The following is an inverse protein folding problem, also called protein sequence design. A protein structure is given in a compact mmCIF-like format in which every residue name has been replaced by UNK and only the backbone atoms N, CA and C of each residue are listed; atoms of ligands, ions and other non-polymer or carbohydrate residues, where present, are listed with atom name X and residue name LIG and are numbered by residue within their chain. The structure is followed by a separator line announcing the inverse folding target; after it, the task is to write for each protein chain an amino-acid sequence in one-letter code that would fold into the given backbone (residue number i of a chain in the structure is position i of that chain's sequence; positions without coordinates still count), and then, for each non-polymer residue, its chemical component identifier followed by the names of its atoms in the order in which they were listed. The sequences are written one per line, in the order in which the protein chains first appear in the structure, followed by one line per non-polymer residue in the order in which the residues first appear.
data_IF_538536594403
#
_entry.id   IF_538536594403
#
_cell.length_a   1.000
_cell.length_b   1.000
_cell.length_c   1.000
_cell.angle_alpha   90.00
_cell.angle_beta   90.00
_cell.angle_gamma   90.00
#
_symmetry.space_group_name_H-M   'P 1'
#
loop_
_entity.id
_entity.type
_entity.pdbx_description
1 polymer ?
#
# COMPACT_ATOMS: atom_id res chain seq x y z
N UNK A 1 2.97 -26.14 19.86
CA UNK A 1 1.47 -26.31 18.72
C UNK A 1 0.44 -25.88 19.45
N UNK A 2 -0.01 -24.64 18.59
CA UNK A 2 -1.06 -23.88 19.72
C UNK A 2 -2.71 -25.09 19.12
N UNK A 3 -3.09 -25.20 20.24
CA UNK A 3 -4.38 -26.02 20.30
C UNK A 3 -5.41 -25.05 19.59
N UNK A 4 -5.98 -25.35 18.62
CA UNK A 4 -6.95 -24.96 18.10
C UNK A 4 -8.35 -24.91 18.74
N UNK A 5 -8.80 -24.03 19.88
CA UNK A 5 -9.99 -23.71 20.53
C UNK A 5 -10.82 -23.76 19.73
N UNK A 6 -12.46 -24.09 19.88
CA UNK A 6 -13.95 -23.77 19.10
C UNK A 6 -14.22 -22.11 19.15
N UNK A 7 -13.46 -21.66 19.98
CA UNK A 7 -13.49 -20.29 20.47
C UNK A 7 -12.71 -19.43 19.52
N UNK A 8 -11.22 -20.17 19.10
CA UNK A 8 -10.51 -19.82 18.10
C UNK A 8 -10.55 -19.70 16.48
N UNK A 9 -11.38 -20.98 17.01
CA UNK A 9 -11.88 -20.98 15.04
C UNK A 9 -12.93 -20.12 14.56
N UNK A 10 -14.29 -19.96 15.82
CA UNK A 10 -15.35 -19.38 15.44
C UNK A 10 -14.52 -17.53 15.51
N UNK A 11 -13.97 -16.97 16.29
CA UNK A 11 -13.58 -15.83 15.78
C UNK A 11 -12.32 -15.16 14.23
N UNK A 12 -12.02 -16.46 13.95
CA UNK A 12 -11.18 -16.67 13.11
C UNK A 12 -12.10 -16.72 11.77
N UNK A 13 -13.71 -17.57 11.65
CA UNK A 13 -14.37 -17.65 11.08
C UNK A 13 -15.15 -16.07 10.59
N UNK A 14 -15.54 -15.65 11.93
CA UNK A 14 -15.99 -13.93 11.92
C UNK A 14 -15.54 -13.10 11.14
N UNK A 15 -14.12 -13.20 11.57
CA UNK A 15 -13.25 -11.55 10.91
C UNK A 15 -12.66 -12.79 8.99
N UNK A 16 -12.80 -13.70 8.92
CA UNK A 16 -13.10 -13.76 7.36
C UNK A 16 -14.27 -13.75 6.90
N UNK A 17 -15.66 -13.73 7.16
CA UNK A 17 -16.91 -13.20 6.64
C UNK A 17 -16.80 -11.76 6.77
N UNK A 18 -16.21 -10.93 7.84
CA UNK A 18 -16.23 -9.53 7.80
C UNK A 18 -15.75 -9.15 6.50
N UNK A 19 -14.13 -9.77 6.00
CA UNK A 19 -13.42 -9.35 4.50
C UNK A 19 -13.93 -9.35 3.89
N UNK A 20 -14.71 -10.31 3.60
CA UNK A 20 -15.62 -11.01 2.40
C UNK A 20 -16.81 -9.47 2.28
N UNK A 21 -17.17 -8.63 3.59
CA UNK A 21 -18.62 -7.96 3.25
C UNK A 21 -18.35 -6.20 2.16
N UNK A 22 -16.56 -6.33 2.11
CA UNK A 22 -16.23 -5.51 1.54
C UNK A 22 -16.38 -5.49 0.47
N UNK A 23 -16.22 -4.66 -0.96
CA UNK A 23 -15.42 -4.59 -2.73
C UNK A 23 -14.69 -5.71 -2.13
N UNK A 24 -14.86 -6.20 -3.49
CA UNK A 24 -13.78 -7.02 -4.32
C UNK A 24 -13.23 -7.20 -5.62
N UNK A 25 -12.13 -7.78 -5.89
CA UNK A 25 -11.96 -7.69 -7.55
C UNK A 25 -12.33 -9.01 -8.14
N UNK A 26 -13.36 -8.26 -9.37
CA UNK A 26 -13.76 -9.11 -9.95
C UNK A 26 -12.89 -9.15 -11.13
N UNK A 27 -12.25 -8.66 -11.92
CA UNK A 27 -11.10 -8.94 -12.82
C UNK A 27 -9.96 -7.48 -12.36
N UNK A 28 -8.99 -8.31 -13.13
CA UNK A 28 -7.88 -7.06 -13.02
C UNK A 28 -7.08 -6.99 -14.06
N UNK A 29 -6.57 -6.16 -15.32
CA UNK A 29 -5.63 -6.29 -16.20
C UNK A 29 -4.66 -5.34 -16.43
N UNK A 30 -3.65 -5.27 -17.22
CA UNK A 30 -2.63 -4.33 -16.90
C UNK A 30 -3.11 -3.32 -18.54
N UNK A 31 -3.37 -1.95 -18.44
CA UNK A 31 -3.41 -1.17 -19.33
C UNK A 31 -1.92 -0.88 -19.71
N UNK A 32 -1.34 -1.14 -20.62
CA UNK A 32 -0.09 -0.67 -21.20
C UNK A 32 -0.23 0.87 -22.19
N UNK A 33 -1.57 1.27 -22.42
CA UNK A 33 -1.16 2.48 -22.44
C UNK A 33 -1.22 3.52 -21.78
N UNK A 34 -1.75 3.41 -20.73
CA UNK A 34 -1.74 4.51 -19.59
C UNK A 34 -1.11 4.18 -18.24
N UNK A 35 0.08 3.06 -18.73
CA UNK A 35 1.21 2.56 -17.72
C UNK A 35 0.14 2.03 -16.54
N UNK A 36 -0.73 1.47 -16.29
CA UNK A 36 -1.57 0.94 -15.17
C UNK A 36 -1.92 0.16 -14.87
N UNK A 37 -2.40 -0.55 -13.89
CA UNK A 37 -2.96 -1.79 -13.30
C UNK A 37 -4.77 -1.63 -12.96
N UNK A 38 -5.01 -1.76 -13.61
CA UNK A 38 -7.16 -1.37 -13.46
C UNK A 38 -7.44 -2.87 -12.33
N UNK A 39 -8.11 -2.59 -11.67
CA UNK A 39 -8.77 -3.51 -11.27
C UNK A 39 -10.40 -3.03 -10.87
N UNK A 40 -11.42 -4.12 -11.75
CA UNK A 40 -12.58 -3.51 -11.86
C UNK A 40 -13.25 -4.33 -10.20
N UNK A 41 -14.14 -3.93 -9.36
CA UNK A 41 -14.67 -4.05 -8.27
C UNK A 41 -15.76 -5.06 -8.49
N UNK A 42 -16.33 -5.61 -7.62
CA UNK A 42 -17.68 -6.51 -7.84
C UNK A 42 -19.11 -5.08 -7.28
N UNK A 43 -18.62 -3.99 -6.87
CA UNK A 43 -19.10 -3.13 -6.75
C UNK A 43 -19.43 -2.16 -8.23
N UNK A 44 -18.76 -2.66 -9.09
CA UNK A 44 -19.20 -1.79 -10.52
C UNK A 44 -17.94 -1.15 -10.62
N UNK A 45 -16.70 -0.26 -9.63
CA UNK A 45 -16.11 0.87 -9.51
C UNK A 45 -15.01 -0.02 -10.48
N UNK A 46 -14.20 0.43 -11.20
CA UNK A 46 -12.59 0.68 -11.56
C UNK A 46 -11.64 1.25 -10.49
N UNK A 47 -10.76 0.90 -10.23
CA UNK A 47 -9.46 1.28 -9.79
C UNK A 47 -8.43 1.03 -10.73
N UNK A 48 -7.93 2.15 -10.40
CA UNK A 48 -6.66 2.24 -11.63
C UNK A 48 -5.33 2.85 -10.52
N UNK A 49 -3.98 1.68 -10.80
CA UNK A 49 -2.76 2.02 -9.83
C UNK A 49 -2.06 2.51 -10.99
N UNK A 50 -1.00 3.09 -10.98
CA UNK A 50 0.82 2.48 -11.39
C UNK A 50 1.65 1.79 -11.20
N UNK A 51 2.15 0.85 -12.05
CA UNK A 51 3.04 -0.11 -10.59
C UNK A 51 3.97 0.09 -10.40
N UNK A 52 4.67 1.49 -10.58
CA UNK A 52 5.77 1.92 -9.84
C UNK A 52 5.72 2.05 -8.29
N UNK A 53 4.79 2.66 -8.16
CA UNK A 53 4.15 2.94 -6.75
C UNK A 53 3.92 1.76 -5.23
N UNK A 54 3.88 0.57 -6.31
CA UNK A 54 3.71 -0.29 -5.26
C UNK A 54 4.59 -1.10 -5.26
N UNK A 55 4.98 -1.97 -4.34
CA UNK A 55 5.91 -2.89 -4.03
C UNK A 55 5.60 -4.07 -4.15
N UNK A 56 6.68 -4.68 -4.75
CA UNK A 56 6.84 -5.89 -5.64
C UNK A 56 6.39 -6.00 -6.81
N UNK A 57 5.60 -4.55 -7.41
CA UNK A 57 5.84 -4.16 -9.15
C UNK A 57 6.57 -3.01 -9.35
N UNK A 58 6.93 -2.45 -8.67
CA UNK A 58 8.09 -1.31 -9.46
C UNK A 58 9.17 -2.03 -10.31
N UNK A 59 9.22 -0.91 -11.47
CA UNK A 59 10.10 -1.16 -12.25
C UNK A 59 9.86 -2.52 -13.28
N UNK A 60 8.79 -3.21 -12.93
CA UNK A 60 8.05 -4.42 -13.91
C UNK A 60 8.25 -4.00 -15.25
N UNK A 61 8.71 -5.07 -16.23
CA UNK A 61 8.02 -4.54 -17.18
C UNK A 61 6.81 -5.16 -18.15
N UNK A 62 6.03 -4.51 -19.10
CA UNK A 62 4.68 -4.28 -19.52
C UNK A 62 4.44 -6.29 -19.59
N UNK A 63 5.45 -7.28 -19.74
CA UNK A 63 5.40 -8.37 -20.08
C UNK A 63 5.39 -9.18 -18.56
N UNK A 64 5.90 -8.34 -17.78
CA UNK A 64 5.65 -9.29 -16.35
C UNK A 64 3.87 -8.65 -15.66
N UNK A 65 3.79 -7.60 -16.25
CA UNK A 65 2.10 -7.21 -15.49
C UNK A 65 1.31 -7.81 -16.71
N UNK A 66 1.69 -8.41 -17.30
CA UNK A 66 0.18 -8.73 -18.49
C UNK A 66 -0.50 -10.03 -18.12
N UNK A 67 0.05 -10.80 -17.14
CA UNK A 67 -0.80 -11.49 -16.48
C UNK A 67 -0.93 -11.04 -15.17
N UNK A 68 -2.62 -11.64 -14.45
CA UNK A 68 -2.90 -11.30 -13.42
C UNK A 68 -3.87 -11.90 -12.95
N UNK A 69 -3.88 -12.63 -11.91
CA UNK A 69 -4.57 -13.52 -11.56
C UNK A 69 -5.68 -13.11 -10.12
N UNK A 70 -6.60 -13.34 -10.18
CA UNK A 70 -7.82 -12.56 -9.04
C UNK A 70 -8.09 -13.77 -8.04
N UNK A 71 -7.81 -13.85 -6.87
CA UNK A 71 -7.39 -15.13 -5.55
C UNK A 71 -8.44 -14.77 -4.31
N UNK A 72 -8.23 -15.61 -3.55
CA UNK A 72 -8.65 -15.41 -1.94
C UNK A 72 -10.06 -14.78 -2.58
N UNK A 73 -11.11 -15.03 -2.91
CA UNK A 73 -12.27 -14.39 -3.55
C UNK A 73 -12.80 -13.15 -3.51
N UNK A 74 -11.51 -12.62 -4.43
CA UNK A 74 -11.42 -11.43 -4.51
C UNK A 74 -10.74 -10.30 -3.86
N UNK A 75 -10.11 -11.21 -3.21
CA UNK A 75 -9.28 -10.26 -1.79
C UNK A 75 -8.19 -9.97 -2.25
N UNK A 76 -7.51 -11.05 -3.16
CA UNK A 76 -6.05 -11.27 -3.65
C UNK A 76 -5.68 -10.63 -4.79
N UNK A 77 -4.93 -9.84 -5.36
CA UNK A 77 -4.44 -10.03 -6.99
C UNK A 77 -3.10 -10.71 -6.90
N UNK A 78 -3.29 -12.28 -7.58
CA UNK A 78 -1.49 -12.61 -8.18
C UNK A 78 -1.09 -11.94 -9.15
N UNK A 79 0.30 -12.24 -8.95
CA UNK A 79 0.99 -11.40 -9.98
C UNK A 79 2.42 -13.09 -10.79
N UNK A 80 1.84 -13.52 -11.39
CA UNK A 80 2.30 -15.06 -11.47
C UNK A 80 4.08 -14.93 -12.00
N UNK A 81 3.97 -14.13 -13.04
CA UNK A 81 5.50 -13.37 -13.06
C UNK A 81 6.33 -12.75 -12.49
N UNK A 82 5.51 -12.17 -11.12
CA UNK A 82 6.76 -11.34 -10.44
C UNK A 82 6.66 -12.28 -9.20
N UNK A 83 5.53 -13.34 -8.57
CA UNK A 83 6.12 -14.17 -7.66
C UNK A 83 5.48 -12.73 -6.68
N UNK A 84 4.75 -12.03 -6.91
CA UNK A 84 3.88 -10.90 -6.29
C UNK A 84 2.54 -10.49 -5.55
N UNK A 85 1.94 -10.46 -4.33
CA UNK A 85 0.62 -10.86 -4.23
C UNK A 85 0.21 -9.17 -3.50
N UNK A 86 -0.82 -8.50 -4.05
CA UNK A 86 -1.39 -7.91 -3.46
C UNK A 86 -2.88 -7.91 -2.51
N UNK A 87 -3.02 -7.12 -1.60
CA UNK A 87 -4.56 -7.20 -0.92
C UNK A 87 -4.96 -6.19 -1.43
N UNK A 88 -6.57 -6.27 -1.73
CA UNK A 88 -7.32 -5.40 -2.58
C UNK A 88 -7.81 -4.36 -1.38
N UNK A 89 -8.40 -4.72 -0.17
CA UNK A 89 -8.25 -3.79 0.89
C UNK A 89 -7.61 -2.77 1.20
N UNK A 90 -6.43 -3.45 1.63
CA UNK A 90 -5.02 -2.78 1.51
C UNK A 90 -5.17 -1.28 0.50
N UNK A 91 -5.22 -2.06 -1.01
CA UNK A 91 -4.77 -1.14 -2.09
C UNK A 91 -5.96 -0.16 -2.18
N UNK A 92 -7.24 -0.38 -1.61
CA UNK A 92 -8.55 0.91 -1.43
C UNK A 92 -8.12 1.52 -0.55
N UNK A 93 -7.68 1.21 1.02
CA UNK A 93 -6.80 2.20 1.76
C UNK A 93 -5.90 2.84 1.37
N UNK A 94 -4.92 2.40 0.17
CA UNK A 94 -4.05 3.62 -0.09
C UNK A 94 -3.02 2.81 0.30
N UNK A 95 -2.94 1.72 0.93
CA UNK A 95 -1.52 1.12 1.65
C UNK A 95 -1.01 0.01 0.16
N UNK A 96 0.45 0.84 -0.78
CA UNK A 96 0.69 0.03 -1.51
C UNK A 96 1.97 -1.12 -1.12
N UNK A 97 2.13 -1.27 0.01
CA UNK A 97 3.77 -1.59 0.26
C UNK A 97 3.97 -1.39 1.76
N UNK A 98 5.14 -2.00 2.19
CA UNK A 98 5.27 -1.80 3.79
C UNK A 98 5.45 -0.28 4.29
N UNK A 99 5.41 -0.47 5.49
CA UNK A 99 5.86 1.27 5.92
C UNK A 99 7.07 1.79 5.08
N UNK A 100 8.31 1.22 5.08
CA UNK A 100 9.55 1.48 4.89
C UNK A 100 9.20 1.58 3.11
N UNK A 101 8.50 0.99 2.01
CA UNK A 101 8.26 1.28 1.18
C UNK A 101 7.79 2.49 1.04
N UNK A 102 6.34 2.47 1.39
CA UNK A 102 5.80 3.88 1.23
C UNK A 102 6.38 4.95 1.97
N UNK A 103 7.69 4.95 2.52
CA UNK A 103 8.33 6.19 2.74
C UNK A 103 9.44 6.34 2.12
N UNK A 104 9.79 5.77 0.91
CA UNK A 104 10.40 6.02 0.23
C UNK A 104 10.39 6.15 -1.07
N UNK A 105 8.92 5.41 -1.89
CA UNK A 105 8.86 5.54 -2.98
C UNK A 105 6.78 6.21 -3.08
N UNK A 106 6.67 6.70 -2.02
CA UNK A 106 5.24 6.98 -2.09
C UNK A 106 5.25 8.70 -2.45
N UNK A 107 4.31 9.32 -3.21
CA UNK A 107 4.36 10.58 -3.97
C UNK A 107 3.98 11.67 -2.79
N UNK A 108 3.40 10.90 -1.85
CA UNK A 108 3.22 12.25 -0.30
C UNK A 108 4.34 11.71 0.65
N UNK A 109 5.18 10.78 0.22
CA UNK A 109 6.38 10.19 1.12
C UNK A 109 7.75 11.07 0.67
N UNK A 110 7.90 11.20 -0.93
CA UNK A 110 8.98 12.12 -1.78
C UNK A 110 8.49 14.03 -1.48
N UNK A 111 7.04 14.11 -1.84
CA UNK A 111 6.71 15.41 -1.30
C UNK A 111 7.18 16.12 0.08
N UNK A 112 6.83 14.90 1.24
CA UNK A 112 7.63 15.38 2.59
C UNK A 112 9.28 15.43 2.36
N UNK A 113 10.00 14.35 1.89
CA UNK A 113 11.54 14.37 1.82
C UNK A 113 11.67 16.08 1.10
N UNK A 114 10.98 16.22 -0.27
CA UNK A 114 11.55 17.50 -1.00
C UNK A 114 11.03 19.08 -0.33
N UNK A 115 10.21 18.50 1.28
CA UNK A 115 9.82 19.52 1.62
C UNK A 115 10.90 20.08 2.94
N UNK A 116 11.06 18.41 3.54
CA UNK A 116 11.83 19.14 4.40
C UNK A 116 13.42 18.94 4.30
N UNK A 117 13.81 18.73 2.98
CA UNK A 117 15.28 19.03 1.91
C UNK A 117 15.22 20.73 1.83
N UNK A 118 14.26 21.16 1.27
CA UNK A 118 14.07 22.47 1.25
C UNK A 118 14.93 23.35 2.52
N UNK A 119 15.60 24.24 2.07
CA UNK A 119 16.94 25.22 2.96
C UNK A 119 16.03 26.48 2.31
N UNK A 120 15.04 27.33 3.47
CA UNK A 120 14.94 29.15 3.15
C UNK A 120 14.51 29.71 4.21
N UNK A 121 15.09 30.88 4.45
CA UNK A 121 15.23 31.88 5.02
C UNK A 121 14.26 31.69 6.45
N UNK A 122 13.17 31.37 5.91
CA UNK A 122 11.19 31.45 6.81
C UNK A 122 11.50 30.13 7.52
N UNK A 123 12.12 29.17 6.87
CA UNK A 123 11.99 27.73 7.56
C UNK A 123 13.15 27.78 8.71
N UNK A 124 14.38 28.20 8.67
CA UNK A 124 15.36 28.43 9.43
C UNK A 124 14.48 29.17 10.43
N UNK A 125 14.00 30.53 10.16
CA UNK A 125 13.55 31.05 11.59
C UNK A 125 12.47 30.37 12.28
N UNK A 126 11.52 29.90 11.68
CA UNK A 126 10.24 28.68 12.09
C UNK A 126 10.86 27.81 12.94
N UNK A 127 11.78 27.12 12.47
CA UNK A 127 13.06 26.02 13.43
C UNK A 127 13.47 26.60 14.14
N UNK A 128 13.93 27.64 14.28
CA UNK A 128 14.45 28.63 15.60
C UNK A 128 13.56 28.69 17.10
N UNK A 129 12.38 29.36 16.12
CA UNK A 129 10.98 29.58 17.19
C UNK A 129 10.55 28.21 17.60
N UNK A 130 10.56 27.23 16.85
CA UNK A 130 10.35 26.26 17.35
C UNK A 130 10.91 25.12 18.32
N UNK A 131 12.08 25.38 18.04
CA UNK A 131 13.36 24.99 19.23
C UNK A 131 13.30 25.88 20.43
N UNK A 132 12.79 26.94 20.66
CA UNK A 132 12.93 27.38 22.11
C UNK A 132 11.41 26.77 22.80
N UNK A 133 10.86 26.11 21.87
CA UNK A 133 9.36 25.64 22.46
C UNK A 133 9.90 24.24 23.37
N UNK A 134 10.29 23.89 23.23
CA UNK A 134 11.48 22.52 23.58
C UNK A 134 12.06 21.16 22.79
N UNK A 135 11.95 21.39 21.19
CA UNK A 135 12.35 20.51 20.41
C UNK A 135 12.33 19.54 20.35
N UNK A 136 12.84 19.04 19.67
CA UNK A 136 12.91 17.15 19.71
C UNK A 136 13.64 16.45 20.49
N UNK A 137 13.11 16.07 21.64
CA UNK A 137 14.39 15.44 22.49
C UNK A 137 15.15 14.52 22.06
N UNK A 138 16.36 14.46 23.15
CA UNK A 138 17.20 13.32 22.77
C UNK A 138 16.46 12.29 22.52
N UNK A 139 17.45 10.73 21.72
CA UNK A 139 17.21 9.44 21.91
C UNK A 139 18.02 9.15 23.06
N UNK A 140 17.86 8.70 24.41
CA UNK A 140 17.86 8.17 25.34
C UNK A 140 18.11 6.41 24.94
N UNK A 141 19.55 6.34 24.36
CA UNK A 141 19.68 5.12 24.28
C UNK A 141 20.14 4.26 25.58
N UNK A 142 19.09 3.38 25.75
CA UNK A 142 19.03 2.22 26.57
C UNK A 142 20.51 1.72 26.95
#
# INVERSE_FOLDING_TARGET
MAELTAAAFEEAQARGEERLRGPRAESAHYDAGRNRVIVLLTTGIEVGFPPDVVEGLAGAAAADLAEIEVEAFGLGLHFPRLDADLYVPALLEGILGSKRWMAEHSPAAMLGAKGGRARGGAKASAARENGKRGGRPKKVSA
#
